data_IF_367191126709
#
_entry.id   IF_367191126709
#
_cell.length_a   1.000
_cell.length_b   1.000
_cell.length_c   1.000
_cell.angle_alpha   90.00
_cell.angle_beta   90.00
_cell.angle_gamma   90.00
#
_symmetry.space_group_name_H-M   'P 1'
#
loop_
_entity.id
_entity.type
_entity.pdbx_description
1 polymer ?
#
# COMPACT_ATOMS: atom_id res chain seq x y z
N UNK A 1 -6.29 11.37 -21.09
CA UNK A 1 -6.43 11.95 -19.61
C UNK A 1 -5.67 11.68 -18.63
N UNK A 2 -4.75 12.25 -17.95
CA UNK A 2 -3.95 12.21 -16.86
C UNK A 2 -4.79 13.02 -15.83
N UNK A 3 -4.83 12.59 -14.04
CA UNK A 3 -5.70 13.05 -13.18
C UNK A 3 -4.67 13.48 -11.82
N UNK A 4 -4.63 14.60 -11.51
CA UNK A 4 -4.04 15.25 -10.54
C UNK A 4 -4.36 14.91 -9.25
N UNK A 5 -4.00 14.27 -8.52
CA UNK A 5 -4.81 14.07 -7.33
C UNK A 5 -3.20 14.83 -5.72
N UNK A 6 -3.80 15.21 -4.77
CA UNK A 6 -2.82 16.12 -3.20
C UNK A 6 -3.58 14.88 -2.43
N UNK A 7 -2.56 14.53 -2.19
CA UNK A 7 -3.27 13.45 -0.40
C UNK A 7 -2.27 14.27 0.45
N UNK A 8 -2.97 14.05 1.83
CA UNK A 8 -1.78 14.57 3.08
C UNK A 8 -1.29 13.07 3.63
N UNK A 9 -0.11 13.12 3.85
CA UNK A 9 0.47 11.79 4.37
C UNK A 9 1.19 12.02 5.85
N UNK A 10 1.54 10.80 6.53
CA UNK A 10 1.60 11.16 7.47
C UNK A 10 3.27 9.95 7.89
N UNK A 11 3.92 9.68 8.76
CA UNK A 11 5.12 8.98 9.14
C UNK A 11 4.31 7.85 9.32
N UNK A 12 4.78 6.77 8.84
CA UNK A 12 4.59 5.85 9.08
C UNK A 12 3.51 5.26 7.66
N UNK A 13 2.64 6.26 7.24
CA UNK A 13 2.43 5.71 6.14
C UNK A 13 2.83 5.00 4.96
N UNK A 14 1.94 3.86 4.56
CA UNK A 14 2.93 3.24 3.25
C UNK A 14 2.04 3.80 1.48
N UNK A 15 2.66 4.04 0.77
CA UNK A 15 2.10 4.65 -0.40
C UNK A 15 2.29 3.46 -1.10
N UNK A 16 1.45 2.33 -1.65
CA UNK A 16 1.54 1.59 -2.73
C UNK A 16 1.05 1.75 -4.00
N UNK A 17 1.64 1.60 -5.00
CA UNK A 17 1.31 1.92 -6.52
C UNK A 17 1.01 0.41 -7.15
N UNK A 18 0.40 0.44 -8.32
CA UNK A 18 0.56 -0.79 -8.67
C UNK A 18 -0.27 -0.79 -10.44
N UNK A 19 0.09 -1.67 -11.30
CA UNK A 19 -0.50 -1.53 -12.54
C UNK A 19 -2.31 -2.55 -12.78
N UNK A 20 -2.70 -2.19 -13.41
CA UNK A 20 -4.06 -2.87 -13.32
C UNK A 20 -3.76 -4.17 -13.28
N UNK A 21 -3.08 -4.60 -13.89
CA UNK A 21 -2.75 -6.54 -13.43
C UNK A 21 -3.02 -6.89 -12.31
N UNK A 22 -2.58 -5.39 -11.09
CA UNK A 22 -2.60 -5.57 -9.49
C UNK A 22 -4.29 -5.82 -9.40
N UNK A 23 -4.55 -4.40 -9.93
CA UNK A 23 -6.45 -4.40 -9.58
C UNK A 23 -7.81 -4.93 -9.76
N UNK A 24 -6.92 -5.79 -11.36
CA UNK A 24 -7.54 -6.65 -12.16
C UNK A 24 -8.16 -7.82 -11.09
N UNK A 25 -7.12 -8.43 -10.43
CA UNK A 25 -6.83 -10.03 -9.56
C UNK A 25 -6.99 -9.91 -8.08
N UNK A 26 -6.39 -8.37 -7.83
CA UNK A 26 -6.45 -8.58 -5.70
C UNK A 26 -8.06 -7.29 -5.87
N UNK A 27 -8.85 -7.96 -4.84
CA UNK A 27 -9.69 -6.88 -4.13
C UNK A 27 -8.79 -5.74 -3.44
N UNK A 28 -9.76 -4.15 -3.11
CA UNK A 28 -8.67 -3.36 -2.22
C UNK A 28 -8.45 -4.09 -0.46
N UNK A 29 -9.69 -4.81 -0.25
CA UNK A 29 -9.58 -5.00 0.98
C UNK A 29 -8.00 -6.40 1.07
N UNK A 30 -7.98 -7.03 0.93
CA UNK A 30 -6.97 -8.10 -0.05
C UNK A 30 -5.69 -7.33 -0.16
N UNK A 31 -5.33 -6.24 -0.80
CA UNK A 31 -4.16 -5.54 -0.33
C UNK A 31 -4.18 -4.51 0.27
N UNK A 32 -5.16 -4.13 1.28
CA UNK A 32 -4.95 -3.50 2.66
C UNK A 32 -4.62 -4.75 3.45
N UNK A 33 -5.16 -6.01 3.93
CA UNK A 33 -5.55 -6.96 4.40
C UNK A 33 -3.35 -7.24 4.41
N UNK A 34 -2.89 -7.41 3.00
CA UNK A 34 -1.56 -7.79 3.34
C UNK A 34 -0.26 -6.40 3.57
N UNK A 35 -1.37 -5.10 3.44
CA UNK A 35 -0.28 -3.95 4.05
C UNK A 35 -0.50 -3.90 5.03
N UNK A 36 -1.37 -4.39 5.88
CA UNK A 36 -1.48 -4.11 7.31
C UNK A 36 -0.72 -5.62 8.12
N UNK A 37 -0.16 -6.81 7.28
CA UNK A 37 0.69 -7.28 7.99
C UNK A 37 2.37 -6.54 8.31
N UNK A 38 2.70 -5.56 7.52
CA UNK A 38 3.57 -4.90 7.34
C UNK A 38 3.73 -4.14 8.56
N UNK A 39 5.07 -3.97 9.32
CA UNK A 39 5.67 -3.41 10.34
C UNK A 39 6.09 -1.94 9.50
N UNK A 40 5.99 -0.90 10.02
CA UNK A 40 6.32 0.45 9.59
C UNK A 40 7.76 0.47 10.04
N UNK A 41 8.70 1.52 9.66
CA UNK A 41 9.80 1.96 10.22
C UNK A 41 9.48 3.05 11.36
N UNK A 42 8.46 3.70 11.77
CA UNK A 42 7.93 4.40 12.48
C UNK A 42 7.44 3.81 13.68
N UNK A 43 6.93 2.54 13.32
CA UNK A 43 5.42 1.94 14.53
C UNK A 43 7.20 0.83 15.41
N UNK A 44 8.00 0.39 14.10
CA UNK A 44 9.52 -0.52 14.84
C UNK A 44 10.05 0.40 15.76
N UNK A 45 10.18 1.84 15.86
CA UNK A 45 10.78 2.72 16.48
C UNK A 45 10.17 3.26 18.08
N UNK A 46 8.74 3.61 18.12
CA UNK A 46 8.22 2.92 18.60
C UNK A 46 8.31 1.58 19.61
N UNK A 47 8.69 0.44 19.25
CA UNK A 47 8.90 -0.62 19.92
C UNK A 47 9.87 -0.64 20.11
N UNK A 48 10.71 -0.17 19.88
CA UNK A 48 12.48 -0.07 20.72
C UNK A 48 12.91 -1.11 19.46
N UNK A 49 12.32 -1.49 18.35
CA UNK A 49 13.29 -2.42 17.79
C UNK A 49 13.35 -2.09 16.50
N UNK A 50 14.32 -1.59 15.68
CA UNK A 50 14.09 -1.04 14.10
C UNK A 50 14.62 -2.19 13.24
N UNK A 51 15.07 -3.02 13.83
CA UNK A 51 15.37 -4.21 13.01
C UNK A 51 13.99 -5.09 12.72
N UNK A 52 12.88 -4.81 13.47
CA UNK A 52 11.69 -5.50 13.07
C UNK A 52 11.27 -5.08 11.98
N UNK A 53 11.13 -3.51 11.20
CA UNK A 53 10.88 -3.20 10.39
C UNK A 53 10.44 -3.88 8.72
N UNK A 54 9.44 -4.00 8.33
CA UNK A 54 9.01 -4.96 7.18
C UNK A 54 9.29 -3.84 5.96
N UNK A 55 10.77 -4.19 4.91
CA UNK A 55 11.06 -3.58 4.54
C UNK A 55 10.02 -3.34 2.93
N UNK A 56 9.83 -2.17 2.32
CA UNK A 56 8.41 -1.79 1.16
C UNK A 56 8.60 -2.74 0.27
N UNK A 57 10.26 -3.19 0.11
CA UNK A 57 10.00 -4.26 -1.03
C UNK A 57 9.49 -5.41 -1.13
N UNK A 58 9.87 -6.25 0.36
CA UNK A 58 8.80 -7.19 0.58
C UNK A 58 7.56 -6.81 0.76
N UNK A 59 6.68 -5.87 1.05
CA UNK A 59 5.52 -5.57 1.21
C UNK A 59 4.74 -5.60 -0.69
N UNK A 60 5.77 -4.96 -1.63
CA UNK A 60 5.59 -4.82 -2.86
C UNK A 60 5.51 -6.21 -3.43
N UNK A 61 6.68 -7.20 -3.05
CA UNK A 61 6.57 -8.76 -3.39
C UNK A 61 5.28 -8.99 -3.26
N UNK A 62 4.71 -9.06 -1.75
CA UNK A 62 4.09 -9.96 -1.37
C UNK A 62 2.23 -9.46 -2.35
N UNK A 63 2.66 -8.55 -2.41
CA UNK A 63 0.86 -7.81 -3.32
C UNK A 63 1.60 -8.35 -5.05
N UNK A 64 2.17 -8.14 -5.00
CA UNK A 64 2.38 -8.89 -6.85
C UNK A 64 2.74 -10.75 -6.84
N UNK A 65 2.95 -10.85 -5.52
CA UNK A 65 2.97 -13.01 -5.66
C UNK A 65 1.18 -12.97 -5.14
N UNK A 66 0.57 -12.35 -4.37
CA UNK A 66 -0.49 -12.54 -4.63
C UNK A 66 -1.44 -12.06 -5.60
N UNK A 67 -0.95 -11.77 -6.23
CA UNK A 67 -1.40 -10.87 -7.72
C UNK A 67 -1.70 -11.93 -8.71
N UNK A 68 -0.29 -12.30 -8.86
CA UNK A 68 0.18 -13.43 -9.74
C UNK A 68 -0.61 -14.50 -9.56
N UNK A 69 -0.46 -15.15 -8.28
CA UNK A 69 -1.36 -16.69 -7.66
C UNK A 69 -2.44 -16.43 -8.11
N UNK A 70 -3.46 -15.19 -8.08
CA UNK A 70 -4.60 -15.09 -8.31
C UNK A 70 -5.19 -15.10 -10.06
N UNK A 71 -4.07 -14.52 -10.93
CA UNK A 71 -4.13 -14.15 -12.32
C UNK A 71 -4.31 -15.17 -12.55
N UNK A 72 -3.34 -16.68 -12.62
CA UNK A 72 -2.96 -17.85 -12.71
C UNK A 72 -4.27 -18.94 -12.72
N UNK A 73 -5.23 -18.26 -11.81
CA UNK A 73 -6.00 -19.18 -11.20
C UNK A 73 -7.43 -19.19 -11.72
N UNK A 74 -7.86 -20.45 -12.71
CA UNK A 74 -9.18 -20.12 -13.46
C UNK A 74 -10.01 -20.07 -12.84
N UNK A 75 -9.95 -20.74 -11.58
CA UNK A 75 -11.78 -20.46 -10.77
C UNK A 75 -11.44 -19.08 -9.60
N UNK A 76 -10.37 -18.45 -9.71
CA UNK A 76 -10.19 -17.37 -8.76
C UNK A 76 -11.37 -16.00 -9.25
N UNK A 77 -12.14 -16.00 -8.00
CA UNK A 77 -13.02 -14.72 -7.93
C UNK A 77 -12.20 -13.44 -7.66
N UNK A 78 -12.22 -12.41 -8.96
CA UNK A 78 -11.79 -11.28 -9.08
C UNK A 78 -12.14 -10.20 -9.45
N UNK A 79 -11.52 -9.10 -9.34
CA UNK A 79 -12.58 -7.81 -9.64
C UNK A 79 -12.46 -7.75 -11.07
N UNK A 80 -11.68 -8.09 -12.35
CA UNK A 80 -11.74 -8.33 -13.42
C UNK A 80 -13.08 -9.42 -13.97
N UNK A 81 -13.21 -10.78 -13.22
CA UNK A 81 -14.08 -11.32 -13.39
C UNK A 81 -15.34 -10.58 -13.35
N UNK A 82 -15.63 -9.92 -12.01
CA UNK A 82 -17.19 -9.11 -11.46
C UNK A 82 -16.95 -8.42 -12.46
N UNK A 83 -16.16 -7.18 -12.55
CA UNK A 83 -16.59 -6.86 -14.18
C UNK A 83 -17.27 -7.49 -15.45
N UNK A 84 -16.35 -8.46 -15.67
CA UNK A 84 -16.34 -9.31 -17.18
C UNK A 84 -18.33 -9.00 -17.11
N UNK A 85 -18.38 -9.87 -15.95
CA UNK A 85 -19.74 -10.62 -15.90
C UNK A 85 -20.85 -9.32 -15.30
N UNK A 86 -20.84 -8.01 -15.51
CA UNK A 86 -21.31 -6.96 -14.94
C UNK A 86 -21.09 -6.51 -16.68
N UNK A 87 -20.71 -6.49 -17.36
CA UNK A 87 -20.62 -6.08 -18.77
C UNK A 87 -21.07 -6.81 -20.10
N UNK A 88 -21.89 -8.17 -19.30
CA UNK A 88 -22.53 -9.02 -20.23
C UNK A 88 -21.37 -9.96 -20.84
N UNK A 89 -20.35 -10.26 -20.63
CA UNK A 89 -18.96 -10.77 -21.42
C UNK A 89 -18.90 -11.68 -20.17
N UNK A 90 -18.39 -13.59 -20.76
CA UNK A 90 -18.10 -14.39 -20.57
C UNK A 90 -16.75 -14.63 -19.78
N UNK A 91 -16.31 -13.92 -19.22
CA UNK A 91 -14.75 -14.55 -18.48
C UNK A 91 -14.58 -15.10 -17.22
N UNK A 92 -13.84 -16.13 -17.01
CA UNK A 92 -13.80 -16.98 -15.81
C UNK A 92 -12.29 -16.97 -15.17
N UNK A 93 -12.03 -17.11 -13.55
CA UNK A 93 -10.87 -16.40 -13.09
C UNK A 93 -9.67 -15.19 -12.98
N UNK A 94 -8.97 -15.68 -12.80
CA UNK A 94 -8.03 -14.56 -13.35
C UNK A 94 -7.90 -13.79 -14.47
N UNK A 95 -7.13 -13.01 -14.44
CA UNK A 95 -6.87 -12.18 -15.57
C UNK A 95 -5.22 -12.21 -15.55
N UNK A 96 -4.59 -12.99 -16.69
CA UNK A 96 -3.12 -13.26 -16.42
C UNK A 96 -3.11 -11.67 -17.44
N UNK A 97 -1.89 -10.86 -16.82
CA UNK A 97 -1.37 -9.70 -17.19
C UNK A 97 -0.04 -9.49 -16.62
N UNK A 98 0.48 -8.43 -16.68
CA UNK A 98 1.44 -7.91 -16.61
C UNK A 98 1.36 -7.20 -14.95
N UNK A 99 2.27 -7.48 -14.09
CA UNK A 99 1.81 -7.26 -12.73
C UNK A 99 3.04 -6.23 -12.48
N UNK A 100 2.79 -4.98 -11.95
CA UNK A 100 4.09 -4.54 -11.16
C UNK A 100 3.70 -3.69 -10.10
N UNK A 101 4.08 -3.55 -9.06
CA UNK A 101 4.51 -3.17 -7.78
C UNK A 101 5.04 -1.82 -7.23
N UNK A 102 4.83 -0.60 -6.90
CA UNK A 102 5.70 -0.14 -6.31
C UNK A 102 5.46 0.56 -4.69
N UNK A 103 6.44 0.29 -3.61
CA UNK A 103 5.68 0.29 -2.53
C UNK A 103 6.72 1.47 -1.91
N UNK A 104 6.21 2.43 -0.68
CA UNK A 104 7.43 3.21 -0.14
C UNK A 104 7.03 3.92 1.49
N UNK A 105 7.63 3.40 2.02
CA UNK A 105 7.52 4.31 3.43
C UNK A 105 7.30 5.71 3.81
N UNK A 106 6.33 5.88 4.44
CA UNK A 106 6.82 7.51 4.71
C UNK A 106 7.38 8.01 5.99
N UNK A 107 8.37 8.15 5.84
CA UNK A 107 9.27 8.55 7.16
C UNK A 107 9.61 10.46 7.00
N UNK A 108 10.04 10.72 8.44
CA UNK A 108 10.25 11.78 9.08
C UNK A 108 11.24 12.28 8.06
N UNK A 109 11.81 13.05 7.12
CA UNK A 109 13.41 13.02 7.19
C UNK A 109 14.30 13.59 8.52
N UNK A 110 15.07 12.80 8.65
CA UNK A 110 16.83 12.81 9.01
C UNK A 110 16.98 13.98 7.92
N UNK A 111 17.19 15.45 7.80
CA UNK A 111 17.83 16.21 7.25
C UNK A 111 19.24 15.82 7.24
N UNK A 112 19.87 15.55 6.25
CA UNK A 112 21.36 14.61 6.30
C UNK A 112 21.97 16.07 5.58
N UNK A 113 22.07 17.25 6.37
CA UNK A 113 22.96 18.67 6.44
C UNK A 113 22.64 19.29 7.14
N UNK A 114 23.05 19.54 8.26
CA UNK A 114 23.10 21.34 9.21
C UNK A 114 22.18 22.11 8.76
N UNK A 115 20.75 21.89 9.11
CA UNK A 115 20.08 23.73 10.02
C UNK A 115 19.64 23.04 11.26
N UNK A 116 19.59 23.37 12.25
CA UNK A 116 18.92 23.14 13.44
C UNK A 116 17.27 23.61 13.01
N UNK A 117 16.28 23.00 13.25
CA UNK A 117 14.66 23.18 13.27
C UNK A 117 14.15 22.15 13.71
N UNK A 118 14.01 21.85 15.50
CA UNK A 118 13.11 20.81 16.14
C UNK A 118 11.93 20.00 15.09
N UNK A 119 12.10 19.17 15.34
CA UNK A 119 10.76 18.56 14.64
C UNK A 119 9.67 18.48 16.13
N UNK A 120 8.66 19.29 15.83
CA UNK A 120 7.59 19.47 17.17
C UNK A 120 6.95 18.10 16.88
N UNK A 121 7.21 17.60 17.57
CA UNK A 121 6.14 16.38 18.05
C UNK A 121 4.46 17.28 18.51
N UNK A 122 3.81 17.02 17.98
CA UNK A 122 2.42 17.96 17.74
C UNK A 122 1.78 16.74 19.13
N UNK A 123 2.11 17.12 20.21
CA UNK A 123 1.56 16.46 21.40
C UNK A 123 -0.26 17.33 21.11
N UNK A 124 -0.77 16.58 21.03
CA UNK A 124 -2.51 16.62 21.00
C UNK A 124 -2.62 17.59 22.27
N UNK A 125 -2.41 18.81 22.67
CA UNK A 125 -3.26 19.56 23.89
C UNK A 125 -4.39 20.14 23.56
N UNK A 126 -5.13 19.74 24.57
CA UNK A 126 -6.61 20.22 24.48
C UNK A 126 -7.48 21.16 24.16
N UNK A 127 -7.76 21.38 23.38
CA UNK A 127 -8.76 22.64 22.94
C UNK A 127 -10.24 22.72 24.11
N UNK A 128 -10.19 23.29 25.22
CA UNK A 128 -11.12 23.66 26.13
C UNK A 128 -11.29 24.76 25.26
N UNK A 129 -12.76 24.69 24.73
CA UNK A 129 -14.17 26.07 25.30
C UNK A 129 -13.73 27.40 25.15
N UNK A 130 -14.50 28.14 23.99
CA UNK A 130 -15.24 29.23 24.06
C UNK A 130 -16.28 29.32 22.69
#
# INVERSE_FOLDING_TARGET
MAQVYSVHAQEGDLVLLGTDGVFDNLFDHEICALANLALSPYEAEILGDPNKTTSAQAVAAAVAEAAAHKSRNPMAKTPFMKHARRAKTHFMGGKMDDITVVACWVTCGAETGAESGACHHATSGACASY
#
